data_IF_108335741773
#
_entry.id   IF_108335741773
#
_cell.length_a   1.000
_cell.length_b   1.000
_cell.length_c   1.000
_cell.angle_alpha   90.00
_cell.angle_beta   90.00
_cell.angle_gamma   90.00
#
_symmetry.space_group_name_H-M   'P 1'
#
loop_
_entity.id
_entity.type
_entity.pdbx_description
1 polymer ?
#
# COMPACT_ATOMS: atom_id res chain seq x y z
N UNK A 1 -28.64 -16.97 -7.22
CA UNK A 1 -28.20 -18.44 -7.57
C UNK A 1 -26.88 -19.38 -6.68
N UNK A 2 -25.72 -18.41 -7.52
CA UNK A 2 -24.52 -18.80 -7.14
C UNK A 2 -23.92 -18.67 -5.47
N UNK A 3 -24.32 -17.80 -4.67
CA UNK A 3 -24.20 -18.42 -3.53
C UNK A 3 -25.33 -18.84 -2.56
N UNK A 4 -26.59 -18.91 -3.68
CA UNK A 4 -27.58 -20.07 -2.55
C UNK A 4 -26.61 -21.42 -3.05
N UNK A 5 -26.12 -21.98 -3.70
CA UNK A 5 -25.51 -22.89 -4.01
C UNK A 5 -24.16 -23.16 -3.12
N UNK A 6 -23.53 -22.09 -3.20
CA UNK A 6 -22.09 -22.39 -2.24
C UNK A 6 -22.51 -22.30 -0.15
N UNK A 7 -24.09 -21.58 -0.25
CA UNK A 7 -24.45 -21.42 1.22
C UNK A 7 -25.35 -22.79 1.36
N UNK A 8 -25.64 -23.30 0.46
CA UNK A 8 -25.75 -24.84 0.99
C UNK A 8 -24.80 -25.59 1.27
N UNK A 9 -23.94 -25.63 0.58
CA UNK A 9 -22.74 -26.79 0.55
C UNK A 9 -21.90 -26.11 2.10
N UNK A 10 -21.77 -24.80 2.32
CA UNK A 10 -21.44 -24.40 3.51
C UNK A 10 -22.29 -24.45 5.08
N UNK A 11 -23.49 -24.68 4.67
CA UNK A 11 -24.55 -24.93 5.71
C UNK A 11 -25.02 -23.59 6.27
N UNK A 12 -25.33 -22.64 5.82
CA UNK A 12 -25.05 -21.17 5.96
C UNK A 12 -26.94 -20.72 5.41
N UNK A 13 -26.96 -19.67 6.34
CA UNK A 13 -28.36 -19.27 5.92
C UNK A 13 -28.71 -18.25 4.98
N UNK A 14 -29.83 -17.67 4.42
CA UNK A 14 -30.23 -17.18 3.01
C UNK A 14 -30.20 -15.47 4.03
N UNK A 15 -30.53 -15.66 5.27
CA UNK A 15 -29.76 -13.86 5.54
C UNK A 15 -28.24 -13.44 5.86
N UNK A 16 -27.55 -14.73 6.14
CA UNK A 16 -26.02 -14.46 5.60
C UNK A 16 -25.70 -13.87 4.27
N UNK A 17 -26.45 -14.52 3.16
CA UNK A 17 -26.17 -14.13 1.58
C UNK A 17 -26.65 -12.72 1.69
N UNK A 18 -27.23 -12.41 2.27
CA UNK A 18 -27.75 -10.65 2.30
C UNK A 18 -26.78 -9.93 2.93
N UNK A 19 -26.48 -10.46 3.48
CA UNK A 19 -25.78 -9.46 4.37
C UNK A 19 -24.45 -9.16 4.02
N UNK A 20 -23.56 -10.38 3.33
CA UNK A 20 -22.19 -10.61 2.37
C UNK A 20 -22.53 -9.80 1.26
N UNK A 21 -23.75 -9.63 0.77
CA UNK A 21 -23.98 -9.34 -0.29
C UNK A 21 -23.24 -7.72 -0.05
N UNK A 22 -24.10 -7.39 0.99
CA UNK A 22 -24.55 -5.78 1.27
C UNK A 22 -23.05 -5.45 1.89
N UNK A 23 -22.16 -5.80 2.59
CA UNK A 23 -20.86 -5.50 2.56
C UNK A 23 -20.07 -5.51 1.84
N UNK A 24 -20.11 -5.80 0.42
CA UNK A 24 -19.24 -5.96 -0.61
C UNK A 24 -20.09 -4.82 -1.55
N UNK A 25 -21.09 -4.54 -1.58
CA UNK A 25 -22.28 -3.36 -1.97
C UNK A 25 -22.56 -3.94 -3.25
N UNK A 26 -23.55 -5.76 -3.36
CA UNK A 26 -23.82 -6.34 -4.33
C UNK A 26 -25.34 -6.25 -4.05
N UNK A 27 -25.66 -5.93 -2.97
CA UNK A 27 -27.47 -6.28 -2.26
C UNK A 27 -28.25 -5.44 -3.31
N UNK A 28 -28.44 -4.46 -4.41
CA UNK A 28 -29.48 -4.06 -5.37
C UNK A 28 -28.72 -4.82 -6.55
N UNK A 29 -27.93 -5.72 -6.90
CA UNK A 29 -27.43 -6.57 -8.19
C UNK A 29 -28.24 -8.13 -7.56
N UNK A 30 -28.75 -8.40 -6.43
CA UNK A 30 -28.99 -10.06 -6.08
C UNK A 30 -29.56 -10.57 -7.15
N UNK A 31 -30.38 -9.81 -7.82
CA UNK A 31 -31.40 -10.95 -8.84
C UNK A 31 -31.03 -10.40 -10.25
N UNK A 32 -29.79 -10.02 -10.69
CA UNK A 32 -29.37 -9.83 -11.86
C UNK A 32 -28.33 -11.04 -12.21
N UNK A 33 -28.19 -11.43 -13.17
CA UNK A 33 -27.44 -12.62 -14.12
C UNK A 33 -26.12 -12.33 -13.64
N UNK A 34 -25.60 -13.51 -13.28
CA UNK A 34 -23.91 -13.23 -12.89
C UNK A 34 -23.31 -12.86 -14.38
N UNK A 35 -23.52 -13.32 -15.44
CA UNK A 35 -22.91 -12.83 -17.13
C UNK A 35 -23.12 -11.62 -16.96
N UNK A 36 -24.08 -10.98 -16.95
CA UNK A 36 -24.13 -9.27 -16.89
C UNK A 36 -23.59 -8.40 -15.64
N UNK A 37 -22.31 -8.92 -14.82
CA UNK A 37 -21.45 -8.55 -14.01
C UNK A 37 -20.22 -8.02 -14.22
N UNK A 38 -20.04 -6.95 -14.41
CA UNK A 38 -18.64 -6.35 -14.82
C UNK A 38 -17.28 -7.07 -13.95
N UNK A 39 -16.05 -6.89 -14.58
CA UNK A 39 -15.60 -7.92 -13.64
C UNK A 39 -15.25 -7.39 -12.24
N UNK A 40 -15.16 -6.11 -12.03
CA UNK A 40 -15.05 -5.89 -10.13
C UNK A 40 -16.52 -6.67 -9.63
N UNK A 41 -17.69 -6.74 -10.36
CA UNK A 41 -18.94 -6.95 -9.61
C UNK A 41 -18.41 -9.04 -9.20
N UNK A 42 -17.43 -9.48 -10.35
CA UNK A 42 -17.37 -10.87 -10.22
C UNK A 42 -16.56 -11.07 -9.20
N UNK A 43 -15.74 -9.80 -9.06
CA UNK A 43 -14.11 -10.18 -7.94
C UNK A 43 -14.94 -9.44 -6.50
N UNK A 44 -15.63 -8.38 -6.73
CA UNK A 44 -16.80 -8.47 -5.16
C UNK A 44 -17.82 -9.56 -5.30
N UNK A 45 -18.54 -10.55 -6.37
CA UNK A 45 -19.02 -11.99 -5.07
C UNK A 45 -17.95 -13.22 -4.74
N UNK A 46 -17.10 -13.22 -5.75
CA UNK A 46 -16.39 -13.87 -5.18
C UNK A 46 -15.62 -13.69 -3.58
N UNK A 47 -15.28 -12.45 -3.33
CA UNK A 47 -14.97 -12.08 -1.81
C UNK A 47 -16.42 -12.44 -0.85
N UNK A 48 -17.34 -11.78 -1.11
CA UNK A 48 -18.83 -12.26 -0.59
C UNK A 48 -19.25 -13.75 -0.24
N UNK A 49 -18.83 -14.51 -1.45
CA UNK A 49 -18.70 -16.06 -1.55
C UNK A 49 -17.86 -16.86 -0.55
N UNK A 50 -16.34 -16.32 -0.64
CA UNK A 50 -15.44 -16.53 0.58
C UNK A 50 -15.97 -16.47 2.21
N UNK A 51 -16.61 -15.19 2.37
CA UNK A 51 -16.96 -14.89 3.67
C UNK A 51 -18.04 -15.51 4.33
N UNK A 52 -19.13 -16.27 3.66
CA UNK A 52 -20.40 -16.88 3.77
C UNK A 52 -20.16 -17.52 5.11
N UNK A 53 -18.94 -18.53 5.34
CA UNK A 53 -19.01 -19.21 7.00
C UNK A 53 -17.93 -18.78 7.85
N UNK A 54 -18.12 -17.02 7.75
CA UNK A 54 -16.98 -16.36 8.62
C UNK A 54 -15.66 -16.45 8.77
N UNK A 55 -14.81 -16.20 8.13
CA UNK A 55 -13.65 -16.97 8.57
C UNK A 55 -12.87 -16.56 9.25
N UNK A 56 -11.66 -16.85 10.16
CA UNK A 56 -10.78 -16.24 10.83
C UNK A 56 -9.83 -15.50 9.97
N UNK A 57 -8.99 -16.34 8.81
CA UNK A 57 -8.52 -16.19 7.99
C UNK A 57 -9.21 -15.99 5.95
N UNK A 58 -9.16 -14.99 5.53
CA UNK A 58 -9.28 -14.96 4.06
C UNK A 58 -7.83 -14.80 3.33
N UNK A 59 -7.92 -15.53 2.32
CA UNK A 59 -6.64 -15.38 1.71
C UNK A 59 -7.37 -14.77 -0.25
N UNK A 60 -6.71 -13.49 -0.68
CA UNK A 60 -7.34 -13.30 -1.57
C UNK A 60 -5.77 -13.28 -2.37
N UNK A 61 -5.77 -13.37 -3.93
CA UNK A 61 -5.02 -13.55 -4.85
C UNK A 61 -5.35 -12.84 -5.70
N UNK A 62 -4.23 -11.55 -6.32
CA UNK A 62 -4.74 -10.66 -7.13
C UNK A 62 -5.94 -10.10 -7.18
N UNK A 63 -6.77 -9.69 -6.14
CA UNK A 63 -8.24 -9.35 -6.20
C UNK A 63 -8.24 -8.03 -6.85
N UNK A 64 -7.23 -7.60 -7.18
CA UNK A 64 -7.57 -6.24 -7.92
C UNK A 64 -7.07 -5.88 -9.45
N UNK A 65 -6.78 -7.44 -9.72
CA UNK A 65 -6.16 -7.70 -11.08
C UNK A 65 -7.35 -7.16 -12.21
N UNK A 66 -7.18 -5.96 -13.19
CA UNK A 66 -7.85 -6.21 -14.27
C UNK A 66 -8.70 -4.89 -14.45
N UNK A 67 -8.84 -4.81 -13.00
CA UNK A 67 -9.93 -3.46 -12.65
C UNK A 67 -9.59 -1.85 -12.94
N UNK A 68 -10.41 -1.17 -13.44
CA UNK A 68 -10.14 0.56 -13.41
C UNK A 68 -9.86 0.93 -12.32
N UNK A 69 -9.32 2.20 -11.84
CA UNK A 69 -9.24 2.61 -10.29
C UNK A 69 -10.20 2.88 -9.46
N UNK A 70 -11.33 2.88 -9.81
CA UNK A 70 -12.42 3.13 -9.13
C UNK A 70 -12.94 1.54 -8.04
N UNK A 71 -12.97 0.34 -9.16
CA UNK A 71 -12.85 -1.05 -9.07
C UNK A 71 -11.78 -1.02 -7.91
N UNK A 72 -10.50 -0.73 -7.70
CA UNK A 72 -10.08 -0.87 -7.01
C UNK A 72 -9.90 -0.28 -5.41
N UNK A 73 -10.12 0.96 -5.78
CA UNK A 73 -10.67 1.60 -4.52
C UNK A 73 -11.35 0.68 -4.00
N UNK A 74 -12.85 0.22 -4.41
CA UNK A 74 -13.66 -0.17 -4.08
C UNK A 74 -13.15 -1.86 -3.51
N UNK A 75 -12.90 -2.46 -3.84
CA UNK A 75 -11.98 -3.46 -3.60
C UNK A 75 -11.09 -3.10 -2.12
N UNK A 76 -10.42 -2.05 -1.47
CA UNK A 76 -9.51 -1.44 -0.92
C UNK A 76 -10.48 -1.50 -0.05
N UNK A 77 -11.40 -0.98 -0.10
CA UNK A 77 -12.61 0.11 1.60
C UNK A 77 -13.35 -1.26 1.84
N UNK A 78 -13.44 -2.37 1.13
CA UNK A 78 -13.85 -4.02 1.16
C UNK A 78 -13.02 -4.94 1.89
N UNK A 79 -11.86 -4.61 1.60
CA UNK A 79 -10.79 -5.36 2.15
C UNK A 79 -10.64 -4.57 3.74
N UNK A 80 -10.49 -3.53 4.01
CA UNK A 80 -10.12 -2.69 5.07
C UNK A 80 -11.34 -2.78 6.18
N UNK A 81 -12.63 -2.97 5.48
CA UNK A 81 -13.68 -3.25 6.18
C UNK A 81 -13.78 -4.91 6.99
N UNK A 82 -13.56 -5.47 6.01
CA UNK A 82 -13.12 -6.99 6.63
C UNK A 82 -12.16 -7.14 7.86
N UNK A 83 -11.43 -6.33 7.79
CA UNK A 83 -10.18 -6.96 8.71
C UNK A 83 -10.08 -5.75 9.89
N UNK A 84 -11.36 -4.98 9.80
CA UNK A 84 -11.66 -3.99 10.94
C UNK A 84 -12.92 -5.06 11.81
N UNK A 85 -13.25 -6.04 11.18
CA UNK A 85 -14.42 -6.91 11.69
C UNK A 85 -13.60 -8.00 12.30
N UNK A 86 -12.36 -8.42 12.44
CA UNK A 86 -11.59 -9.04 12.62
C UNK A 86 -10.90 -10.11 12.07
N UNK A 87 -11.18 -10.48 10.68
CA UNK A 87 -10.86 -11.67 10.08
C UNK A 87 -9.54 -11.07 9.62
N UNK A 88 -8.27 -11.82 9.82
CA UNK A 88 -7.24 -11.79 9.05
C UNK A 88 -7.08 -11.65 7.73
N UNK A 89 -6.24 -11.12 6.87
CA UNK A 89 -6.24 -11.27 5.42
C UNK A 89 -4.74 -10.99 5.09
N UNK A 90 -4.52 -12.74 4.32
CA UNK A 90 -3.55 -12.95 3.43
C UNK A 90 -3.47 -12.35 1.76
N UNK A 91 -2.90 -11.29 1.40
CA UNK A 91 -3.16 -10.58 -0.19
C UNK A 91 -1.96 -10.98 -0.69
N UNK A 92 -2.16 -11.72 -1.65
CA UNK A 92 -0.93 -11.63 -2.50
C UNK A 92 -1.39 -10.83 -4.13
N UNK A 93 -0.12 -9.82 -4.30
CA UNK A 93 -0.38 -8.70 -5.01
C UNK A 93 0.48 -8.19 -6.18
N UNK A 94 0.77 -7.35 -6.78
CA UNK A 94 1.90 -7.26 -7.68
C UNK A 94 1.91 -5.83 -7.69
N UNK A 95 0.58 -5.03 -7.35
CA UNK A 95 0.97 -3.91 -7.33
C UNK A 95 0.83 -3.25 -5.97
N UNK A 96 1.80 -2.93 -5.70
CA UNK A 96 2.90 -2.34 -4.56
C UNK A 96 2.02 -1.20 -3.60
N UNK A 97 1.67 -0.21 -4.36
CA UNK A 97 1.11 0.86 -4.04
C UNK A 97 0.10 0.42 -3.11
N UNK A 98 -0.97 -0.72 -3.61
CA UNK A 98 -2.41 -1.18 -3.19
C UNK A 98 -2.02 -1.91 -1.58
N UNK A 99 -0.77 -2.88 -1.78
CA UNK A 99 -0.03 -3.78 -0.85
C UNK A 99 -0.32 -1.99 0.49
N UNK A 100 0.61 -1.30 -0.16
CA UNK A 100 1.27 -0.36 1.12
C UNK A 100 -0.42 0.30 1.95
N UNK A 101 -0.93 0.14 0.99
CA UNK A 101 -2.30 1.00 1.74
C UNK A 101 -3.50 0.63 2.12
N UNK A 102 -3.20 -1.07 2.04
CA UNK A 102 -4.03 -2.07 3.00
C UNK A 102 -3.44 -2.51 3.82
N UNK A 103 -2.01 -2.95 3.85
CA UNK A 103 -1.46 -4.51 4.66
C UNK A 103 -0.76 -3.21 5.47
N UNK A 104 -0.78 -4.22 6.87
CA UNK A 104 0.10 -3.85 8.38
C UNK A 104 1.46 -4.64 8.01
N UNK A 105 1.46 -5.71 7.14
CA UNK A 105 2.79 -6.55 7.50
C UNK A 105 2.56 -6.66 6.01
N UNK A 106 3.96 -7.27 5.63
CA UNK A 106 4.49 -7.48 4.15
C UNK A 106 5.76 -8.66 4.54
N UNK A 107 5.23 -9.85 3.45
CA UNK A 107 6.56 -10.53 3.32
C UNK A 107 6.57 -10.57 1.61
N UNK A 108 8.30 -10.57 1.45
CA UNK A 108 8.85 -10.67 0.22
C UNK A 108 9.42 -11.98 -0.17
N UNK A 109 8.95 -12.46 -1.29
CA UNK A 109 9.23 -14.07 -1.63
C UNK A 109 10.11 -13.67 -3.12
N UNK A 110 11.53 -14.18 -3.32
CA UNK A 110 12.02 -14.43 -4.35
C UNK A 110 12.32 -15.23 -4.69
N UNK A 111 12.23 -16.42 -6.17
CA UNK A 111 12.73 -17.66 -6.15
C UNK A 111 12.61 -18.92 -5.23
N UNK A 112 11.21 -18.83 -4.05
CA UNK A 112 11.08 -19.71 -3.39
C UNK A 112 11.86 -19.12 -1.91
N UNK A 113 12.51 -18.10 -1.69
CA UNK A 113 13.52 -17.93 -0.65
C UNK A 113 12.45 -16.87 -0.16
N UNK A 114 12.54 -16.31 1.03
CA UNK A 114 11.91 -15.29 2.11
C UNK A 114 12.99 -14.23 2.30
N UNK A 115 12.98 -12.81 1.68
CA UNK A 115 14.38 -11.99 1.55
C UNK A 115 13.38 -10.68 3.16
N UNK A 116 12.17 -10.32 3.02
CA UNK A 116 12.11 -9.94 4.05
C UNK A 116 10.65 -10.38 4.54
N UNK A 117 10.45 -10.27 5.89
CA UNK A 117 9.21 -10.35 6.23
C UNK A 117 8.84 -9.30 7.62
N UNK A 118 7.51 -8.85 7.86
CA UNK A 118 7.74 -7.99 8.98
C UNK A 118 6.61 -6.60 8.34
N UNK A 119 6.26 -5.44 9.60
CA UNK A 119 5.63 -4.60 9.10
C UNK A 119 6.22 -3.70 8.19
N UNK A 120 5.13 -3.22 7.24
CA UNK A 120 5.44 -2.31 6.09
C UNK A 120 5.95 -0.92 6.39
N UNK A 121 5.74 -0.46 7.60
CA UNK A 121 6.42 0.90 8.20
C UNK A 121 7.97 0.48 8.15
N UNK A 122 8.57 -0.43 8.39
CA UNK A 122 9.69 -0.85 8.65
C UNK A 122 10.73 -1.56 7.50
N UNK A 123 9.95 -1.88 6.38
CA UNK A 123 10.10 -2.23 5.24
C UNK A 123 10.53 -0.91 4.17
N UNK A 124 9.68 0.40 4.35
CA UNK A 124 10.23 1.46 4.65
C UNK A 124 10.92 2.23 5.53
N UNK A 125 12.01 1.67 6.42
CA UNK A 125 12.37 2.32 7.61
C UNK A 125 13.72 2.68 7.27
N UNK A 126 13.52 3.78 6.08
CA UNK A 126 14.60 4.39 6.33
C UNK A 126 13.95 6.12 6.52
N UNK A 127 14.44 6.86 7.47
CA UNK A 127 14.07 8.14 7.95
C UNK A 127 13.24 9.01 7.07
N UNK A 128 13.18 8.20 5.83
CA UNK A 128 12.90 8.93 4.20
C UNK A 128 14.51 9.66 3.84
N UNK A 129 13.65 10.98 2.81
CA UNK A 129 14.74 11.34 2.57
C UNK A 129 14.12 12.80 2.36
N UNK A 130 15.00 13.74 1.84
CA UNK A 130 14.18 15.17 1.90
C UNK A 130 14.35 15.55 0.20
N UNK A 131 14.10 16.55 -0.37
CA UNK A 131 13.83 17.00 -1.49
C UNK A 131 14.22 18.64 -1.67
N UNK A 132 15.45 19.16 -1.48
CA UNK A 132 15.56 20.18 -1.34
C UNK A 132 15.92 21.14 -2.72
N UNK A 133 16.27 22.25 -3.28
CA UNK A 133 16.41 23.60 -3.99
C UNK A 133 17.01 24.43 -3.15
N UNK A 134 17.41 25.31 -3.99
CA UNK A 134 17.99 26.33 -3.20
C UNK A 134 18.81 27.07 -4.49
N UNK A 135 19.04 28.58 -4.80
CA UNK A 135 19.63 29.57 -6.02
C UNK A 135 21.06 28.97 -5.70
N UNK A 136 21.77 28.52 -4.31
CA UNK A 136 22.95 28.34 -4.57
C UNK A 136 23.14 26.45 -3.61
N UNK A 137 22.32 25.77 -4.95
CA UNK A 137 22.60 24.25 -5.02
C UNK A 137 24.11 23.56 -4.85
N UNK A 138 25.00 23.82 -5.41
CA UNK A 138 26.09 23.27 -5.07
C UNK A 138 26.46 23.52 -3.50
N UNK A 139 26.53 24.72 -3.47
CA UNK A 139 26.87 25.35 -1.76
C UNK A 139 25.88 24.15 -0.56
N UNK A 140 24.49 24.42 -1.09
CA UNK A 140 23.48 23.35 -0.18
C UNK A 140 24.47 22.10 -0.35
N UNK A 141 24.28 21.43 -1.41
CA UNK A 141 24.77 19.90 -1.38
C UNK A 141 26.15 19.84 -0.21
N UNK A 142 27.00 20.46 -0.67
CA UNK A 142 28.36 20.13 0.44
C UNK A 142 28.23 20.59 1.45
N UNK A 143 27.02 21.57 2.40
CA UNK A 143 27.13 21.38 3.41
C UNK A 143 26.14 20.66 4.23
N UNK A 144 25.29 19.87 2.88
CA UNK A 144 24.56 18.79 3.92
C UNK A 144 25.77 17.28 3.54
N UNK A 145 26.53 17.42 2.41
CA UNK A 145 27.66 16.44 2.82
C UNK A 145 28.41 16.17 4.14
N UNK A 146 28.72 17.74 5.37
CA UNK A 146 29.57 17.62 6.10
C UNK A 146 28.32 17.28 7.32
N UNK A 147 26.90 17.04 7.21
CA UNK A 147 26.03 16.90 7.98
C UNK A 147 25.70 15.22 8.36
N UNK A 148 25.94 14.92 9.58
CA UNK A 148 25.61 13.83 10.05
C UNK A 148 24.44 12.94 9.66
N UNK A 149 23.35 14.12 9.56
CA UNK A 149 21.76 13.89 9.14
C UNK A 149 21.54 13.39 8.32
N UNK A 150 22.45 13.33 7.70
CA UNK A 150 22.03 12.62 6.06
C UNK A 150 23.18 11.83 5.72
N UNK A 151 22.10 10.91 4.65
CA UNK A 151 23.50 10.06 3.62
C UNK A 151 23.13 9.98 2.59
N UNK A 152 24.02 9.35 1.76
CA UNK A 152 23.96 9.61 0.33
C UNK A 152 23.25 10.62 -0.80
N UNK A 153 23.65 11.59 -0.23
CA UNK A 153 23.23 12.65 -1.45
C UNK A 153 23.29 12.59 -2.76
N UNK A 154 22.41 13.19 -3.67
CA UNK A 154 21.99 13.14 -5.35
C UNK A 154 21.65 13.83 -5.31
N UNK A 155 21.59 14.22 -6.94
CA UNK A 155 21.55 15.37 -7.30
C UNK A 155 20.13 14.70 -8.59
N UNK A 156 19.05 14.27 -8.16
CA UNK A 156 17.87 14.14 -9.32
C UNK A 156 16.52 15.23 -9.62
N UNK A 157 16.92 15.07 -11.34
CA UNK A 157 15.75 16.17 -11.62
C UNK A 157 15.97 17.49 -11.03
N UNK A 158 17.44 18.56 -10.95
CA UNK A 158 17.52 19.80 -10.44
C UNK A 158 17.05 19.46 -8.96
N UNK A 159 16.55 18.80 -8.14
CA UNK A 159 16.74 18.70 -6.76
C UNK A 159 17.62 17.72 -6.11
N UNK A 160 17.93 18.37 -4.71
CA UNK A 160 19.09 17.69 -4.18
C UNK A 160 18.20 16.79 -3.17
N UNK A 161 18.56 15.29 -3.61
CA UNK A 161 17.61 14.45 -2.50
C UNK A 161 18.52 13.44 -1.79
N UNK A 162 18.01 13.75 -0.59
CA UNK A 162 19.42 13.50 0.93
C UNK A 162 18.46 12.43 1.73
N UNK A 163 19.18 11.37 1.85
CA UNK A 163 18.66 10.37 3.11
C UNK A 163 18.52 10.86 3.98
N UNK A 164 17.58 11.02 4.93
CA UNK A 164 18.12 11.13 6.40
C UNK A 164 18.77 10.17 7.50
N UNK A 165 19.20 10.08 8.41
CA UNK A 165 20.07 9.16 8.81
C UNK A 165 18.78 9.08 10.73
N UNK A 166 18.61 10.21 11.07
CA UNK A 166 17.37 9.97 11.61
C UNK A 166 16.12 11.00 11.34
N UNK A 167 14.76 10.70 11.94
CA UNK A 167 13.84 11.49 11.56
C UNK A 167 14.09 13.43 12.08
N UNK A 168 13.37 14.36 10.82
CA UNK A 168 13.51 15.77 10.92
C UNK A 168 12.19 15.72 10.78
N UNK A 169 11.98 17.23 11.43
CA UNK A 169 10.62 17.75 11.02
C UNK A 169 11.07 18.76 9.86
N UNK A 170 10.14 19.27 9.23
CA UNK A 170 10.45 19.84 8.05
C UNK A 170 10.62 21.26 8.64
N UNK A 171 10.08 21.50 9.17
CA UNK A 171 10.10 23.34 9.78
C UNK A 171 11.14 23.29 10.60
N UNK A 172 11.86 22.59 11.59
CA UNK A 172 12.87 22.19 12.02
C UNK A 172 14.34 22.34 11.22
N UNK A 173 14.06 21.83 10.34
CA UNK A 173 15.18 21.68 8.94
C UNK A 173 15.42 22.74 8.30
N UNK A 174 13.91 23.62 7.89
CA UNK A 174 14.03 24.67 7.03
C UNK A 174 14.93 25.99 7.81
N UNK A 175 14.28 25.92 9.22
CA UNK A 175 15.07 26.90 10.13
C UNK A 175 16.39 27.12 10.55
N UNK A 176 16.79 25.62 10.34
CA UNK A 176 17.99 25.25 10.77
C UNK A 176 19.14 25.58 9.45
N UNK A 177 18.29 25.71 8.22
CA UNK A 177 19.01 25.95 6.53
C UNK A 177 19.05 27.34 6.56
N UNK A 178 18.01 27.76 6.97
CA UNK A 178 18.09 29.44 6.75
C UNK A 178 18.70 30.15 8.02
N UNK A 179 19.09 29.51 8.86
CA UNK A 179 20.45 30.14 10.07
C UNK A 179 21.70 30.36 8.94
N UNK A 180 21.71 29.11 8.45
CA UNK A 180 22.70 28.65 8.11
C UNK A 180 23.12 29.30 6.52
N UNK A 181 22.27 30.21 6.46
CA UNK A 181 22.02 31.15 5.23
C UNK A 181 21.67 30.58 3.65
N UNK A 182 20.94 29.19 3.48
CA UNK A 182 20.03 28.90 2.38
C UNK A 182 18.57 29.03 2.50
N UNK A 183 18.16 29.85 1.55
CA UNK A 183 17.00 30.02 1.53
C UNK A 183 16.82 29.33 0.61
N UNK A 184 16.05 28.31 1.03
CA UNK A 184 14.80 27.33 0.37
C UNK A 184 14.06 27.47 -0.88
N UNK A 185 14.04 27.09 -2.32
CA UNK A 185 12.80 27.48 -3.14
C UNK A 185 11.91 26.14 -2.58
N UNK A 186 12.59 24.42 -2.50
CA UNK A 186 11.83 23.77 -2.56
C UNK A 186 12.38 22.65 -1.26
N UNK A 187 11.50 22.37 -0.37
CA UNK A 187 11.71 21.73 0.80
C UNK A 187 10.89 20.45 0.80
N UNK A 188 10.84 19.09 0.81
CA UNK A 188 9.81 18.36 1.11
C UNK A 188 10.41 16.77 1.15
N UNK A 189 9.57 16.36 2.46
CA UNK A 189 10.04 15.15 2.58
C UNK A 189 9.41 13.91 2.50
N UNK A 190 10.01 13.21 1.83
CA UNK A 190 8.86 11.96 1.72
C UNK A 190 10.06 10.37 2.28
N UNK A 191 9.60 9.35 1.85
CA UNK A 191 9.63 8.12 2.38
C UNK A 191 9.80 7.28 0.96
N UNK A 192 10.69 6.39 0.62
CA UNK A 192 10.59 5.64 -0.34
C UNK A 192 9.32 5.17 -0.32
N UNK A 193 9.15 4.58 -1.33
CA UNK A 193 7.65 4.18 -1.91
C UNK A 193 8.31 2.10 -1.66
N UNK A 194 6.80 1.11 -0.99
CA UNK A 194 7.40 -0.03 -0.75
C UNK A 194 7.92 -0.45 -2.23
N UNK A 195 7.33 0.07 -3.59
CA UNK A 195 7.89 -0.43 -4.71
C UNK A 195 9.77 0.41 -4.79
N UNK A 196 10.26 1.20 -4.41
CA UNK A 196 11.73 1.20 -4.69
C UNK A 196 12.59 0.36 -3.30
N UNK A 197 11.76 -0.27 -2.64
CA UNK A 197 12.32 -1.10 -1.49
C UNK A 197 12.74 -2.21 -1.73
N UNK A 198 11.50 -2.76 -2.25
CA UNK A 198 11.35 -4.48 -3.00
C UNK A 198 12.44 -4.43 -4.23
N UNK A 199 12.55 -3.14 -5.38
CA UNK A 199 13.62 -3.34 -5.93
C UNK A 199 14.86 -3.26 -5.56
N UNK A 200 14.95 -2.38 -4.74
CA UNK A 200 16.66 -2.93 -3.84
C UNK A 200 16.63 -4.06 -3.28
N UNK A 201 15.88 -4.87 -2.61
CA UNK A 201 16.25 -5.87 -2.18
C UNK A 201 15.98 -7.36 -3.07
N UNK A 202 15.66 -7.36 -4.61
CA UNK A 202 15.23 -8.05 -5.29
C UNK A 202 16.94 -7.52 -6.17
N UNK A 203 17.58 -6.62 -6.73
CA UNK A 203 18.43 -6.33 -7.22
C UNK A 203 19.59 -6.46 -6.60
N UNK A 204 19.68 -6.43 -5.08
CA UNK A 204 21.04 -6.87 -4.88
C UNK A 204 21.36 -8.23 -4.07
N UNK A 205 21.05 -9.16 -5.15
CA UNK A 205 21.17 -10.57 -4.63
C UNK A 205 21.25 -11.45 -6.50
#
# INVERSE_FOLDING_TARGET
ENLKLVSKIKGVSSETISEKLELVGLLDRKDSKFQSYSLGMKQRLAIASALLNNPEILILDEPTNGLDPQGIHQIREIIKKIASQGTTILLASHLLDEVEKVCTHVVVLRKGEKLYAGPVTEMQSNHGYVLLNSAKADALKAHLEESEDFEKISLENGLIKAYLTKPIAADKLNKRLMEDGFLLSHLAIQKDSLEAQFLALTNNK
#
